data_IF_517297322947
#
_entry.id   IF_517297322947
#
_cell.length_a   1.000
_cell.length_b   1.000
_cell.length_c   1.000
_cell.angle_alpha   90.00
_cell.angle_beta   90.00
_cell.angle_gamma   90.00
#
_symmetry.space_group_name_H-M   'P 1'
#
loop_
_entity.id
_entity.type
_entity.pdbx_description
1 polymer ?
#
# COMPACT_ATOMS: atom_id res chain seq x y z
N UNK A 1 -6.30 -24.69 -2.90
CA UNK A 1 -5.39 -24.70 -2.57
C UNK A 1 -4.86 -24.95 -1.58
N UNK A 2 -5.85 -24.51 -0.69
CA UNK A 2 -5.78 -23.98 0.56
C UNK A 2 -6.24 -25.21 2.10
N UNK A 3 -7.11 -25.99 1.66
CA UNK A 3 -7.96 -26.98 1.69
C UNK A 3 -7.19 -28.11 2.43
N UNK A 4 -6.23 -28.47 2.34
CA UNK A 4 -5.05 -29.51 2.40
C UNK A 4 -4.57 -29.20 4.05
N UNK A 5 -4.12 -27.67 3.87
CA UNK A 5 -3.24 -27.22 5.20
C UNK A 5 -4.94 -27.38 6.36
N UNK A 6 -6.01 -26.80 5.93
CA UNK A 6 -7.25 -27.25 6.84
C UNK A 6 -7.19 -28.42 7.62
N UNK A 7 -6.87 -29.38 6.66
CA UNK A 7 -7.26 -30.71 7.04
C UNK A 7 -6.06 -31.42 7.44
N UNK A 8 -4.77 -30.96 7.73
CA UNK A 8 -3.64 -31.25 8.05
C UNK A 8 -3.53 -30.48 9.30
N UNK A 9 -3.96 -29.69 10.10
CA UNK A 9 -3.61 -28.94 10.96
C UNK A 9 -5.10 -28.13 11.71
N UNK A 10 -6.50 -28.70 12.02
CA UNK A 10 -7.56 -27.94 11.76
C UNK A 10 -7.58 -27.17 12.67
N UNK A 11 -6.71 -27.30 14.37
CA UNK A 11 -6.80 -26.98 15.71
C UNK A 11 -6.09 -25.37 14.91
N UNK A 12 -5.16 -25.27 14.59
CA UNK A 12 -3.83 -24.71 14.31
C UNK A 12 -4.15 -23.33 13.48
N UNK A 13 -4.58 -23.77 11.89
CA UNK A 13 -5.22 -23.30 10.99
C UNK A 13 -6.36 -22.61 10.69
N UNK A 14 -6.95 -21.25 10.35
CA UNK A 14 -7.68 -20.69 10.07
C UNK A 14 -7.70 -20.28 8.37
N UNK A 15 -8.32 -20.22 7.59
CA UNK A 15 -8.22 -19.45 6.11
C UNK A 15 -9.34 -18.66 6.32
N UNK A 16 -8.90 -17.55 6.23
CA UNK A 16 -10.02 -16.05 6.10
C UNK A 16 -9.71 -15.66 4.67
N UNK A 17 -10.68 -15.58 3.95
CA UNK A 17 -11.10 -14.43 2.67
C UNK A 17 -11.21 -13.98 2.22
N UNK A 18 -10.73 -12.63 2.47
CA UNK A 18 -11.52 -11.18 2.38
C UNK A 18 -11.48 -11.19 1.19
N UNK A 19 -12.50 -10.24 0.84
CA UNK A 19 -13.43 -9.80 -0.49
C UNK A 19 -13.35 -8.18 -0.79
N UNK A 20 -12.82 -7.59 -1.42
CA UNK A 20 -13.55 -5.83 -1.41
C UNK A 20 -14.87 -5.56 -1.92
N UNK A 21 -15.60 -4.88 -0.77
CA UNK A 21 -17.12 -5.13 -1.45
C UNK A 21 -17.38 -4.02 -2.13
N UNK A 22 -16.71 -3.16 -3.00
CA UNK A 22 -16.84 -2.44 -3.90
C UNK A 22 -16.22 -3.44 -5.20
N UNK A 23 -15.75 -4.58 -5.37
CA UNK A 23 -15.62 -5.54 -6.65
C UNK A 23 -17.10 -6.13 -6.44
N UNK A 24 -17.86 -5.84 -7.04
CA UNK A 24 -18.90 -6.59 -7.17
C UNK A 24 -19.57 -6.45 -8.52
N UNK A 25 -20.56 -7.36 -8.57
CA UNK A 25 -21.26 -7.51 -10.22
C UNK A 25 -20.65 -7.15 -11.40
N UNK A 26 -21.18 -5.85 -12.31
CA UNK A 26 -20.89 -5.84 -13.45
C UNK A 26 -19.17 -5.39 -13.52
N UNK A 27 -18.52 -4.54 -12.57
CA UNK A 27 -17.13 -4.64 -12.39
C UNK A 27 -16.42 -5.59 -12.13
N UNK A 28 -16.73 -6.52 -11.25
CA UNK A 28 -16.03 -7.98 -11.44
C UNK A 28 -16.03 -8.64 -12.97
N UNK A 29 -17.17 -8.15 -13.43
CA UNK A 29 -17.19 -9.12 -15.11
C UNK A 29 -15.79 -8.26 -16.14
N UNK A 30 -15.44 -6.88 -15.77
CA UNK A 30 -15.22 -5.77 -16.66
C UNK A 30 -13.34 -6.12 -16.67
N UNK A 31 -13.19 -6.50 -15.11
CA UNK A 31 -12.19 -6.28 -14.73
C UNK A 31 -11.73 -7.98 -14.90
N UNK A 32 -10.56 -8.17 -15.63
CA UNK A 32 -9.80 -9.69 -15.57
C UNK A 32 -9.50 -9.78 -14.66
N UNK A 33 -9.84 -11.46 -14.08
CA UNK A 33 -9.36 -11.94 -12.89
C UNK A 33 -7.74 -11.87 -12.74
N UNK A 34 -6.57 -11.53 -13.22
CA UNK A 34 -5.07 -11.16 -12.57
C UNK A 34 -5.34 -9.81 -11.85
N UNK A 35 -6.18 -9.03 -12.12
CA UNK A 35 -6.28 -7.66 -12.09
C UNK A 35 -7.23 -8.02 -10.62
N UNK A 36 -7.89 -9.34 -9.68
CA UNK A 36 -8.10 -9.01 -8.32
C UNK A 36 -6.85 -9.89 -7.88
N UNK A 37 -6.22 -10.80 -8.42
CA UNK A 37 -5.23 -10.93 -8.25
C UNK A 37 -4.53 -10.31 -7.47
N UNK A 38 -4.20 -9.06 -7.56
CA UNK A 38 -3.18 -7.80 -7.55
C UNK A 38 -3.89 -6.98 -6.34
N UNK A 39 -5.53 -6.94 -6.12
CA UNK A 39 -5.97 -6.32 -5.15
C UNK A 39 -5.89 -7.01 -3.87
N UNK A 40 -5.81 -8.52 -3.91
CA UNK A 40 -5.63 -9.53 -3.17
C UNK A 40 -3.91 -9.65 -2.74
N UNK A 41 -3.05 -9.12 -3.31
CA UNK A 41 -1.58 -9.32 -3.44
C UNK A 41 -1.17 -10.76 -2.80
N UNK A 42 -1.36 -11.37 -4.03
CA UNK A 42 -0.73 -12.60 -4.32
C UNK A 42 0.46 -13.05 -5.50
N UNK A 43 1.61 -12.20 -4.69
CA UNK A 43 2.50 -13.01 -5.66
C UNK A 43 2.73 -14.36 -5.10
N UNK A 44 2.94 -15.17 -6.43
CA UNK A 44 3.77 -16.64 -6.03
C UNK A 44 4.97 -16.77 -5.84
N UNK A 45 5.96 -16.56 -5.19
CA UNK A 45 7.01 -16.19 -4.67
C UNK A 45 8.11 -17.38 -5.07
N UNK A 46 8.71 -18.04 -6.00
CA UNK A 46 9.43 -18.13 -6.83
C UNK A 46 10.87 -17.19 -6.44
N UNK A 47 10.78 -16.64 -5.20
CA UNK A 47 11.85 -15.44 -5.23
C UNK A 47 12.76 -15.94 -3.69
N UNK A 48 13.37 -16.87 -4.03
CA UNK A 48 14.04 -17.46 -2.43
C UNK A 48 14.97 -16.03 -2.28
N UNK A 49 14.84 -15.40 -1.04
CA UNK A 49 15.56 -14.67 0.24
C UNK A 49 16.42 -13.57 -0.49
N UNK A 50 15.00 -12.57 -0.75
CA UNK A 50 15.79 -11.06 -1.16
C UNK A 50 16.15 -10.15 -0.20
N UNK A 51 17.31 -10.03 0.70
CA UNK A 51 17.72 -9.24 1.70
C UNK A 51 16.96 -8.15 1.92
N UNK A 52 16.61 -7.33 0.89
CA UNK A 52 16.64 -6.10 0.31
C UNK A 52 15.01 -5.54 0.76
N UNK A 53 14.15 -6.50 1.24
CA UNK A 53 12.39 -6.68 1.32
C UNK A 53 11.90 -6.58 2.97
N UNK A 54 12.96 -6.72 3.73
CA UNK A 54 12.52 -6.56 4.75
C UNK A 54 12.79 -5.60 5.72
N UNK A 55 12.30 -4.86 6.71
CA UNK A 55 13.09 -3.95 7.76
C UNK A 55 12.30 -5.11 9.07
N UNK A 56 13.49 -5.85 9.62
CA UNK A 56 13.25 -6.41 11.16
C UNK A 56 13.61 -5.86 12.53
N UNK A 57 12.06 -5.67 12.68
CA UNK A 57 12.00 -5.14 14.25
C UNK A 57 12.23 -6.08 15.41
N UNK A 58 13.10 -5.61 16.11
CA UNK A 58 13.36 -6.81 17.41
C UNK A 58 12.73 -6.22 18.38
N UNK A 59 12.66 -6.97 19.49
CA UNK A 59 12.04 -6.28 20.77
C UNK A 59 10.96 -5.25 20.81
N UNK A 60 9.80 -5.34 19.38
CA UNK A 60 8.77 -4.41 19.70
C UNK A 60 7.30 -5.18 19.50
N UNK A 61 7.09 -5.23 21.24
CA UNK A 61 6.11 -6.28 20.85
C UNK A 61 4.44 -5.64 20.60
N UNK A 62 4.55 -4.55 20.82
CA UNK A 62 3.55 -3.58 20.44
C UNK A 62 3.28 -3.41 19.24
N UNK A 63 4.15 -3.36 17.98
CA UNK A 63 4.24 -3.39 16.96
C UNK A 63 3.84 -5.09 16.43
N UNK A 64 4.25 -5.53 16.71
CA UNK A 64 3.75 -7.15 16.40
C UNK A 64 2.50 -7.83 17.30
N UNK A 65 1.89 -6.88 17.84
CA UNK A 65 0.68 -7.30 18.80
C UNK A 65 -0.23 -6.81 18.20
N UNK A 66 -0.08 -5.27 17.40
CA UNK A 66 -0.80 -4.67 16.51
C UNK A 66 -0.94 -5.30 15.21
N UNK A 67 -0.34 -5.38 14.52
CA UNK A 67 -0.73 -6.21 13.00
C UNK A 67 -1.17 -7.53 13.82
N UNK A 68 -0.87 -8.18 14.66
CA UNK A 68 -1.48 -9.69 15.36
C UNK A 68 -3.08 -9.68 15.08
N UNK A 69 -3.24 -7.91 15.92
CA UNK A 69 -4.79 -7.45 16.07
C UNK A 69 -5.21 -7.02 14.84
N UNK A 70 -5.11 -6.21 13.92
CA UNK A 70 -5.60 -5.92 12.84
C UNK A 70 -5.35 -7.18 11.55
N UNK A 71 -4.79 -8.23 11.95
CA UNK A 71 -4.77 -9.59 11.10
C UNK A 71 -6.20 -9.64 11.63
N UNK A 72 -6.02 -10.18 12.68
CA UNK A 72 -7.48 -10.55 13.67
C UNK A 72 -8.79 -9.90 13.09
N UNK A 73 -8.76 -8.63 13.02
CA UNK A 73 -9.96 -8.05 13.08
C UNK A 73 -10.50 -8.29 11.53
N UNK A 74 -9.30 -7.73 10.59
CA UNK A 74 -9.71 -8.17 8.98
C UNK A 74 -10.38 -10.20 8.93
N UNK A 75 -9.56 -10.93 9.46
CA UNK A 75 -9.88 -11.97 9.15
C UNK A 75 -10.96 -11.95 9.62
N UNK A 76 -11.59 -11.49 11.22
CA UNK A 76 -13.21 -11.70 11.29
C UNK A 76 -14.39 -11.48 10.65
N UNK A 77 -13.82 -10.05 9.83
CA UNK A 77 -14.98 -9.54 8.59
C UNK A 77 -15.09 -10.50 7.03
N UNK A 78 -13.71 -11.48 7.48
CA UNK A 78 -13.50 -12.32 5.90
C UNK A 78 -14.65 -13.12 6.08
N UNK A 79 -14.64 -14.04 5.33
CA UNK A 79 -15.12 -15.02 4.80
C UNK A 79 -14.46 -16.35 5.38
N UNK A 80 -14.75 -17.50 6.46
CA UNK A 80 -14.27 -18.29 6.52
C UNK A 80 -13.92 -19.72 5.52
N UNK A 81 -13.17 -20.32 5.26
CA UNK A 81 -13.01 -21.23 4.52
C UNK A 81 -13.07 -22.69 5.57
N UNK A 82 -14.17 -23.51 5.57
CA UNK A 82 -14.31 -24.31 6.04
C UNK A 82 -13.99 -25.87 5.41
N UNK A 83 -14.02 -26.95 6.29
CA UNK A 83 -13.56 -28.13 5.94
C UNK A 83 -13.96 -28.74 4.93
N UNK A 84 -15.40 -28.33 4.28
CA UNK A 84 -16.13 -28.97 3.33
C UNK A 84 -15.76 -28.55 2.19
N UNK A 85 -15.05 -27.18 2.00
CA UNK A 85 -14.73 -26.32 0.88
C UNK A 85 -15.84 -25.31 0.88
N UNK A 86 -16.97 -25.34 1.64
CA UNK A 86 -17.73 -24.10 2.07
C UNK A 86 -17.29 -22.81 2.54
N UNK A 87 -18.09 -21.82 2.27
CA UNK A 87 -17.40 -20.63 2.84
C UNK A 87 -18.32 -20.36 2.99
N UNK A 88 -17.82 -19.42 4.72
CA UNK A 88 -18.97 -18.77 5.81
C UNK A 88 -18.79 -17.55 6.24
N UNK A 89 -19.83 -16.71 6.65
CA UNK A 89 -19.59 -15.25 7.52
C UNK A 89 -19.32 -15.55 8.61
N UNK A 90 -18.53 -14.78 9.67
CA UNK A 90 -18.60 -15.22 11.07
C UNK A 90 -19.93 -14.75 11.56
N UNK A 91 -20.15 -15.26 12.98
CA UNK A 91 -21.34 -15.08 13.38
C UNK A 91 -21.73 -13.90 14.52
N UNK A 92 -22.70 -12.89 13.09
CA UNK A 92 -23.32 -11.96 13.74
C UNK A 92 -22.34 -10.84 12.34
N UNK A 93 -22.13 -11.09 11.30
CA UNK A 93 -21.52 -10.82 10.78
C UNK A 93 -22.38 -10.71 9.20
N UNK A 94 -22.83 -9.54 8.51
CA UNK A 94 -23.34 -9.76 7.27
C UNK A 94 -22.20 -10.06 6.27
N UNK A 95 -23.19 -11.15 5.12
CA UNK A 95 -22.70 -11.36 3.59
C UNK A 95 -22.35 -10.17 3.23
N UNK A 96 -20.80 -10.07 2.59
CA UNK A 96 -20.15 -9.20 2.32
C UNK A 96 -20.62 -8.69 0.75
N UNK A 97 -21.09 -10.01 -0.17
CA UNK A 97 -22.12 -9.80 -1.38
C UNK A 97 -23.79 -10.07 -1.22
N UNK A 98 -24.31 -11.03 -0.20
CA UNK A 98 -25.78 -11.49 -0.05
C UNK A 98 -26.38 -10.53 0.59
N UNK A 99 -25.66 -9.53 1.83
CA UNK A 99 -26.26 -8.87 2.75
C UNK A 99 -26.41 -7.82 2.10
N UNK A 100 -26.08 -6.35 3.24
CA UNK A 100 -26.24 -4.93 3.51
C UNK A 100 -24.92 -4.86 3.32
N UNK A 101 -24.37 -4.35 2.44
CA UNK A 101 -23.21 -3.49 2.81
C UNK A 101 -22.94 -2.77 3.19
N UNK A 102 -24.05 -1.74 3.51
CA UNK A 102 -23.67 -0.51 4.31
C UNK A 102 -22.94 -1.41 5.49
N UNK A 103 -24.48 -1.66 6.13
CA UNK A 103 -24.02 -2.62 7.47
C UNK A 103 -22.56 -3.22 7.33
N UNK A 104 -22.38 -4.07 6.26
CA UNK A 104 -21.22 -4.86 6.42
C UNK A 104 -19.95 -3.92 6.52
N UNK A 105 -19.86 -2.87 5.92
CA UNK A 105 -18.95 -1.67 6.11
C UNK A 105 -18.70 -0.87 7.32
N UNK A 106 -19.70 -0.82 7.81
CA UNK A 106 -19.86 -0.21 9.25
C UNK A 106 -19.53 -1.20 10.55
N UNK A 107 -19.83 -2.64 10.00
CA UNK A 107 -19.40 -3.86 11.33
C UNK A 107 -17.61 -3.45 10.99
N UNK A 108 -17.17 -3.68 10.11
CA UNK A 108 -15.95 -3.77 9.65
C UNK A 108 -15.27 -2.88 9.91
N UNK A 109 -15.79 -1.87 9.95
CA UNK A 109 -14.72 -0.14 9.88
C UNK A 109 -14.77 -0.28 11.45
N UNK A 110 -15.70 -0.50 12.66
CA UNK A 110 -15.56 -0.82 13.88
C UNK A 110 -14.92 -1.49 13.98
N UNK A 111 -15.06 -2.88 13.76
CA UNK A 111 -13.64 -3.33 14.08
C UNK A 111 -12.15 -3.43 14.09
N UNK A 112 -11.98 -3.05 12.77
CA UNK A 112 -10.76 -2.29 12.20
C UNK A 112 -10.18 -0.97 13.12
N UNK A 113 -11.50 0.31 13.06
CA UNK A 113 -10.77 0.99 14.43
C UNK A 113 -10.77 1.06 15.38
N UNK A 114 -10.98 -0.10 15.93
CA UNK A 114 -11.41 -0.65 17.39
C UNK A 114 -9.78 -1.11 17.49
N UNK A 115 -9.03 -1.59 16.90
CA UNK A 115 -7.44 -2.05 16.94
C UNK A 115 -6.88 -0.71 17.10
N UNK A 116 -6.65 -0.33 16.39
CA UNK A 116 -6.48 1.13 16.15
C UNK A 116 -6.40 2.26 17.38
N UNK A 117 -8.12 1.78 18.07
CA UNK A 117 -7.96 2.78 19.52
C UNK A 117 -7.30 2.35 20.51
N UNK A 118 -7.51 0.93 20.48
CA UNK A 118 -7.17 0.20 21.82
C UNK A 118 -5.45 0.32 21.53
N UNK A 119 -4.72 0.05 20.28
CA UNK A 119 -3.90 0.72 20.39
C UNK A 119 -3.04 2.02 20.48
N UNK A 120 -3.75 2.83 20.43
CA UNK A 120 -3.39 4.22 20.97
C UNK A 120 -3.39 4.29 22.23
N UNK A 121 -4.63 3.76 23.34
CA UNK A 121 -4.85 4.09 24.28
C UNK A 121 -3.65 3.37 25.20
N UNK A 122 -3.45 2.14 24.75
CA UNK A 122 -1.80 1.45 25.38
C UNK A 122 -1.07 2.24 24.94
N UNK A 123 -0.61 2.87 24.32
CA UNK A 123 0.68 3.80 24.47
C UNK A 123 0.57 4.90 24.87
N UNK A 124 -0.48 5.51 25.13
CA UNK A 124 -0.62 6.95 25.76
C UNK A 124 -0.79 6.42 27.42
N UNK A 125 -1.10 5.07 27.58
CA UNK A 125 -1.60 4.70 28.98
C UNK A 125 0.33 4.34 29.41
N UNK A 126 1.19 3.46 28.67
CA UNK A 126 2.83 3.16 28.67
C UNK A 126 3.49 4.77 28.74
N UNK A 127 2.93 5.94 27.68
CA UNK A 127 3.91 6.66 28.45
C UNK A 127 3.52 7.65 29.43
N UNK A 128 2.29 8.22 29.61
CA UNK A 128 2.32 8.27 31.25
C UNK A 128 2.68 7.37 32.28
N UNK A 129 2.95 6.11 32.43
CA UNK A 129 3.64 5.59 33.49
C UNK A 129 5.10 5.47 33.06
N UNK A 130 5.58 5.52 32.12
CA UNK A 130 6.77 5.86 31.84
C UNK A 130 6.96 7.38 32.27
N UNK A 131 6.28 8.09 32.34
CA UNK A 131 6.64 9.98 32.54
C UNK A 131 6.92 9.75 34.08
N UNK A 132 5.74 9.11 34.60
CA UNK A 132 5.98 8.96 36.15
C UNK A 132 7.20 8.50 37.22
N UNK A 133 7.56 7.31 35.87
CA UNK A 133 9.21 6.67 36.21
C UNK A 133 10.70 7.43 36.36
N UNK A 134 10.13 8.12 35.18
CA UNK A 134 11.77 9.02 34.51
C UNK A 134 11.64 9.97 35.63
N UNK A 135 10.81 10.65 36.30
CA UNK A 135 11.32 11.52 37.35
C UNK A 135 11.95 10.66 38.05
N UNK A 136 12.48 9.90 38.06
CA UNK A 136 13.67 9.06 39.12
C UNK A 136 14.45 8.45 38.38
N UNK A 137 14.49 8.52 37.17
CA UNK A 137 15.79 7.79 36.95
C UNK A 137 16.52 8.41 35.83
N UNK A 138 17.60 8.93 35.75
CA UNK A 138 18.30 10.32 35.15
C UNK A 138 19.37 10.07 33.97
N UNK A 139 18.67 8.58 33.22
CA UNK A 139 19.26 7.87 32.08
C UNK A 139 18.78 7.01 31.33
N UNK A 140 17.39 7.77 30.81
CA UNK A 140 16.61 7.09 29.46
C UNK A 140 17.16 7.92 28.27
N UNK A 141 17.55 7.11 27.20
CA UNK A 141 17.75 7.57 25.99
C UNK A 141 16.60 8.42 25.56
N UNK A 142 16.80 9.19 24.93
CA UNK A 142 15.30 9.09 23.75
C UNK A 142 15.49 8.19 22.95
N UNK A 143 14.58 7.91 22.54
CA UNK A 143 14.67 7.15 20.97
C UNK A 143 14.88 8.14 19.82
N UNK A 144 16.17 7.14 19.30
CA UNK A 144 16.54 8.04 17.57
C UNK A 144 15.52 8.00 16.40
N UNK A 145 14.54 6.74 16.40
CA UNK A 145 13.94 6.25 15.91
C UNK A 145 12.38 6.54 15.99
N UNK A 146 11.78 7.05 15.76
CA UNK A 146 10.24 6.80 15.80
C UNK A 146 9.25 5.65 14.57
N UNK A 147 8.73 4.75 14.82
CA UNK A 147 7.82 3.82 13.92
C UNK A 147 5.95 4.35 14.16
N UNK A 148 5.35 4.77 13.20
CA UNK A 148 3.61 4.73 13.35
C UNK A 148 3.12 3.82 12.05
N UNK A 149 2.63 2.63 12.62
CA UNK A 149 1.89 1.81 11.98
C UNK A 149 0.43 2.40 11.45
N UNK A 150 0.53 2.52 9.69
CA UNK A 150 -0.58 3.79 9.26
C UNK A 150 -1.70 2.49 8.60
N UNK A 151 -2.81 2.62 8.87
CA UNK A 151 -3.86 1.92 7.98
C UNK A 151 -4.72 2.54 6.91
N UNK A 152 -4.58 1.79 5.97
CA UNK A 152 -5.50 2.55 4.41
C UNK A 152 -6.88 1.05 4.04
N UNK A 153 -8.20 2.03 4.60
CA UNK A 153 -8.89 0.36 4.18
C UNK A 153 -9.93 1.34 3.69
N UNK A 154 -10.23 2.15 2.49
CA UNK A 154 -10.98 2.87 1.68
C UNK A 154 -12.60 2.78 2.08
N UNK A 155 -12.32 0.95 1.59
CA UNK A 155 -13.77 0.48 1.36
C UNK A 155 -15.14 0.75 3.06
N UNK A 156 -13.92 0.92 4.07
CA UNK A 156 -14.07 0.53 5.59
C UNK A 156 -14.34 2.63 5.57
N UNK A 157 -14.03 3.14 5.36
CA UNK A 157 -13.93 4.67 5.41
C UNK A 157 -12.40 5.11 6.10
N UNK A 158 -11.63 4.39 6.35
CA UNK A 158 -10.33 4.23 7.04
C UNK A 158 -9.12 4.76 5.88
N UNK A 159 -8.63 6.09 6.46
CA UNK A 159 -7.81 6.69 5.41
C UNK A 159 -6.58 7.36 6.21
N UNK A 160 -6.17 6.58 7.14
CA UNK A 160 -5.34 6.96 8.01
C UNK A 160 -3.85 7.18 7.27
N UNK A 161 -3.46 6.13 6.51
CA UNK A 161 -2.15 7.12 5.68
C UNK A 161 -2.17 7.91 4.76
N UNK A 162 -3.72 8.05 4.40
CA UNK A 162 -3.85 9.04 3.25
C UNK A 162 -3.68 10.06 3.72
N UNK A 163 -4.53 10.42 4.96
CA UNK A 163 -4.32 11.74 6.07
C UNK A 163 -2.90 12.14 5.96
N UNK A 164 -2.27 11.16 6.53
CA UNK A 164 -0.59 11.62 7.25
C UNK A 164 0.15 11.86 6.06
N UNK A 165 -0.05 11.02 5.09
CA UNK A 165 1.10 11.40 3.74
C UNK A 165 0.52 12.99 2.89
N UNK A 166 -0.90 13.27 2.98
CA UNK A 166 -1.03 14.44 2.27
C UNK A 166 -0.67 15.41 3.67
N UNK A 167 -0.36 15.38 4.61
CA UNK A 167 -0.27 16.04 5.17
C UNK A 167 1.25 16.47 5.27
N UNK A 168 1.95 15.31 5.51
CA UNK A 168 3.34 15.85 5.36
C UNK A 168 4.04 16.44 3.58
N UNK A 169 3.17 15.65 2.65
CA UNK A 169 3.52 16.60 1.27
C UNK A 169 2.99 18.25 1.26
N UNK A 170 2.06 18.70 2.56
CA UNK A 170 1.44 19.77 2.33
C UNK A 170 2.19 20.72 2.92
N UNK A 171 2.58 20.13 4.47
CA UNK A 171 3.48 20.95 5.64
C UNK A 171 4.89 21.02 4.83
N UNK A 172 5.49 20.07 3.93
CA UNK A 172 6.90 20.64 3.32
C UNK A 172 6.74 22.24 2.67
N UNK A 173 7.94 22.70 2.98
CA UNK A 173 7.99 23.98 2.55
C UNK A 173 9.25 24.54 1.58
N UNK A 174 8.73 25.62 1.11
CA UNK A 174 9.74 25.88 -0.02
C UNK A 174 11.22 25.65 0.33
N UNK A 175 11.95 24.50 -0.38
CA UNK A 175 13.74 24.28 -0.27
C UNK A 175 13.65 23.29 0.26
N UNK A 176 12.39 22.47 1.00
CA UNK A 176 12.20 21.06 1.22
C UNK A 176 12.85 19.86 0.41
N UNK A 177 13.58 19.21 0.41
CA UNK A 177 13.93 18.05 -0.85
C UNK A 177 13.09 16.62 -0.04
N UNK A 178 12.34 16.45 -0.77
CA UNK A 178 11.16 15.25 -0.93
C UNK A 178 11.96 14.03 -1.45
N UNK A 179 12.29 12.86 -0.79
CA UNK A 179 12.56 11.67 -1.96
C UNK A 179 11.22 10.78 -1.43
N UNK A 180 10.79 10.57 -2.71
CA UNK A 180 9.93 9.67 -3.01
C UNK A 180 10.18 8.64 -3.90
N UNK A 181 9.88 7.60 -3.23
CA UNK A 181 10.30 5.84 -3.93
C UNK A 181 8.95 4.75 -4.04
N UNK A 182 8.90 4.45 -5.22
CA UNK A 182 7.81 3.50 -5.29
C UNK A 182 7.87 2.11 -6.37
N UNK A 183 7.83 1.27 -5.82
CA UNK A 183 7.54 -0.17 -7.05
C UNK A 183 6.49 0.31 -8.02
N UNK A 184 5.43 0.91 -7.91
CA UNK A 184 4.59 0.76 -8.89
C UNK A 184 4.00 2.39 -8.59
N UNK A 185 4.20 2.90 -9.83
CA UNK A 185 3.31 4.40 -9.80
C UNK A 185 1.84 4.87 -10.03
N UNK A 186 1.34 4.39 -8.87
CA UNK A 186 -0.29 4.94 -9.05
C UNK A 186 -0.63 5.76 -8.04
N UNK A 187 0.20 7.01 -8.24
CA UNK A 187 -0.47 8.23 -7.36
C UNK A 187 -1.92 8.60 -7.90
N UNK A 188 -2.84 8.99 -6.65
CA UNK A 188 -4.09 9.34 -7.10
C UNK A 188 -4.43 10.60 -7.74
N UNK A 189 -4.73 11.36 -7.94
CA UNK A 189 -5.09 12.86 -8.77
C UNK A 189 -4.88 13.98 -7.70
N UNK A 190 -5.20 13.22 -6.31
CA UNK A 190 -5.04 14.31 -5.11
C UNK A 190 -3.45 14.35 -5.01
N UNK A 191 -2.88 12.86 -4.65
CA UNK A 191 -1.36 13.45 -4.85
C UNK A 191 -0.75 14.09 -5.88
N UNK A 192 -1.47 13.95 -6.97
CA UNK A 192 -0.48 14.23 -7.95
C UNK A 192 -1.09 16.38 -8.26
N UNK A 193 -1.85 15.91 -7.84
CA UNK A 193 -2.34 17.66 -7.44
C UNK A 193 -1.63 18.75 -6.29
N UNK A 194 -1.36 17.92 -5.56
CA UNK A 194 -0.11 18.04 -4.26
C UNK A 194 0.90 18.65 -4.72
N UNK A 195 1.62 17.23 -5.06
CA UNK A 195 3.21 17.66 -5.49
C UNK A 195 2.99 18.90 -6.56
N UNK A 196 2.30 19.19 -7.39
CA UNK A 196 2.47 19.85 -8.69
C UNK A 196 1.84 21.59 -7.70
N UNK A 197 1.31 21.69 -6.82
CA UNK A 197 0.78 22.48 -6.15
C UNK A 197 1.08 23.20 -4.39
N UNK A 198 2.31 22.52 -3.92
CA UNK A 198 3.09 22.88 -3.14
C UNK A 198 4.47 23.32 -3.52
N UNK A 199 5.35 24.04 -2.71
CA UNK A 199 6.45 24.32 -3.24
C UNK A 199 7.95 23.47 -2.40
N UNK A 200 7.58 22.69 -2.20
CA UNK A 200 9.06 21.67 -2.17
C UNK A 200 9.45 20.67 -3.29
N UNK A 201 10.94 20.45 -3.48
CA UNK A 201 11.41 19.83 -4.62
C UNK A 201 11.35 18.26 -4.25
N UNK A 202 10.53 17.79 -5.05
CA UNK A 202 10.66 16.00 -5.02
C UNK A 202 11.59 16.01 -6.46
N UNK A 203 11.93 14.51 -5.67
CA UNK A 203 12.90 13.72 -6.19
C UNK A 203 12.05 12.17 -6.17
N UNK A 204 11.55 11.97 -7.22
CA UNK A 204 10.73 10.72 -7.19
C UNK A 204 11.36 9.11 -7.83
N UNK A 205 11.41 8.24 -7.72
CA UNK A 205 12.15 7.35 -7.75
C UNK A 205 11.13 6.02 -7.94
N UNK A 206 11.37 5.75 -9.41
CA UNK A 206 10.03 4.74 -9.65
C UNK A 206 10.39 3.41 -10.28
N UNK A 207 10.45 1.77 -9.94
CA UNK A 207 10.87 1.14 -10.87
C UNK A 207 10.35 1.02 -12.27
N UNK A 208 11.71 0.65 -13.10
CA UNK A 208 11.23 0.32 -14.41
C UNK A 208 10.39 -0.40 -14.65
N UNK A 209 9.43 -0.43 -15.39
CA UNK A 209 8.10 -1.42 -16.36
C UNK A 209 9.12 -3.00 -16.32
N UNK A 210 10.04 -3.24 -16.89
CA UNK A 210 10.96 -4.29 -16.97
C UNK A 210 11.34 -4.99 -15.79
N UNK A 211 11.49 -4.24 -14.63
CA UNK A 211 11.65 -4.81 -13.12
C UNK A 211 10.50 -4.55 -12.36
N UNK A 212 9.44 -4.67 -12.82
CA UNK A 212 8.22 -4.29 -12.02
C UNK A 212 8.00 -6.29 -12.09
N UNK A 213 7.36 -6.85 -11.13
CA UNK A 213 7.06 -7.98 -10.71
C UNK A 213 5.51 -8.16 -11.68
N UNK A 214 4.83 -7.38 -11.86
CA UNK A 214 3.44 -7.81 -12.61
C UNK A 214 3.70 -7.49 -14.02
N UNK A 215 4.52 -8.97 -14.49
CA UNK A 215 4.41 -8.80 -16.07
C UNK A 215 3.19 -8.90 -17.05
N UNK A 216 2.85 -7.34 -17.83
CA UNK A 216 1.39 -7.71 -18.57
C UNK A 216 0.78 -6.51 -18.57
N UNK A 217 -0.24 -6.50 -18.42
CA UNK A 217 -1.12 -4.75 -18.57
C UNK A 217 -0.85 -3.78 -17.38
N UNK A 218 -0.88 -5.01 -16.61
CA UNK A 218 -0.41 -3.24 -15.01
C UNK A 218 0.76 -2.58 -15.27
N UNK A 219 1.96 -3.14 -15.53
CA UNK A 219 2.94 -2.25 -15.57
C UNK A 219 2.38 -0.98 -16.91
N UNK A 220 1.80 -1.35 -18.38
CA UNK A 220 1.81 -0.71 -18.80
C UNK A 220 0.65 0.89 -18.22
N UNK A 221 -0.06 0.35 -17.11
CA UNK A 221 -0.97 1.35 -16.64
C UNK A 221 -0.42 2.32 -15.77
N UNK A 222 0.58 1.55 -15.21
CA UNK A 222 1.78 2.63 -14.32
C UNK A 222 2.86 3.66 -15.39
N UNK A 223 2.45 2.95 -16.66
CA UNK A 223 3.75 3.99 -17.73
C UNK A 223 2.65 4.82 -18.26
N UNK A 224 1.15 4.68 -17.80
CA UNK A 224 0.44 5.87 -18.70
C UNK A 224 0.62 7.01 -17.46
N UNK A 225 0.04 6.47 -16.22
CA UNK A 225 -0.08 7.39 -15.37
C UNK A 225 0.88 8.12 -15.05
N UNK A 226 2.37 7.54 -15.27
CA UNK A 226 3.49 8.22 -14.75
C UNK A 226 3.58 9.28 -16.35
N UNK A 227 3.44 9.15 -17.74
CA UNK A 227 3.53 9.70 -18.40
C UNK A 227 2.39 11.00 -18.44
N UNK A 228 0.96 10.61 -17.71
CA UNK A 228 0.65 11.67 -17.91
C UNK A 228 0.44 12.86 -16.61
N UNK A 229 1.57 12.52 -15.26
CA UNK A 229 1.97 13.00 -14.36
C UNK A 229 3.19 13.74 -15.06
N UNK A 230 4.00 13.71 -15.49
CA UNK A 230 5.10 14.21 -16.32
C UNK A 230 4.86 15.09 -17.35
N UNK A 231 3.55 14.56 -18.20
CA UNK A 231 3.18 15.99 -19.16
C UNK A 231 2.40 16.91 -18.23
N UNK A 232 1.58 16.78 -16.93
CA UNK A 232 1.43 17.62 -16.15
C UNK A 232 2.83 18.98 -15.63
N UNK A 233 4.12 18.10 -14.86
CA UNK A 233 4.79 18.35 -14.47
C UNK A 233 5.82 19.29 -15.74
N UNK A 234 5.40 18.97 -17.03
CA UNK A 234 5.78 19.74 -18.20
C UNK A 234 5.34 21.32 -18.74
N UNK A 235 4.13 20.84 -18.50
CA UNK A 235 2.70 21.64 -18.63
C UNK A 235 2.78 22.92 -17.92
N UNK A 236 3.30 22.49 -16.60
CA UNK A 236 3.47 23.83 -15.53
C UNK A 236 5.10 24.25 -15.46
N UNK A 237 5.53 23.88 -16.10
CA UNK A 237 7.14 24.42 -16.01
C UNK A 237 7.94 24.01 -15.08
N UNK A 238 7.55 22.82 -13.93
CA UNK A 238 7.91 22.32 -12.51
C UNK A 238 9.09 21.42 -12.85
N UNK A 239 9.89 20.99 -14.11
CA UNK A 239 10.67 19.91 -14.16
C UNK A 239 12.10 20.18 -13.29
N UNK A 240 12.54 21.33 -12.69
CA UNK A 240 13.54 21.34 -11.98
C UNK A 240 13.37 21.10 -10.43
N UNK A 241 11.38 21.12 -10.04
CA UNK A 241 11.28 20.94 -8.52
C UNK A 241 11.44 19.54 -8.70
N UNK A 242 10.52 19.04 -9.58
CA UNK A 242 9.81 17.70 -9.54
C UNK A 242 10.75 17.12 -10.44
N UNK A 243 11.39 16.22 -10.24
CA UNK A 243 12.25 15.14 -10.50
C UNK A 243 11.81 13.68 -10.56
N UNK A 244 11.69 12.93 -12.06
CA UNK A 244 11.71 12.18 -12.34
C UNK A 244 12.37 11.29 -12.03
N UNK A 245 12.50 9.75 -11.70
CA UNK A 245 13.95 8.78 -12.35
C UNK A 245 13.41 7.74 -12.46
N UNK A 246 13.58 6.25 -13.41
CA UNK A 246 13.35 5.05 -13.28
C UNK A 246 14.36 4.19 -12.75
N UNK A 247 14.36 3.67 -12.29
CA UNK A 247 15.18 2.69 -11.99
C UNK A 247 15.19 1.33 -12.60
N UNK A 248 16.50 1.20 -13.00
CA UNK A 248 16.49 -0.46 -13.83
C UNK A 248 17.64 -1.30 -13.65
N UNK A 249 17.39 -2.89 -13.18
CA UNK A 249 18.60 -3.45 -12.94
C UNK A 249 18.38 -4.58 -13.84
N UNK A 250 19.44 -5.25 -14.14
CA UNK A 250 18.88 -6.78 -14.87
C UNK A 250 18.37 -7.75 -13.65
N UNK A 251 18.11 -8.55 -13.99
CA UNK A 251 17.54 -9.56 -13.01
C UNK A 251 17.42 -9.29 -11.30
N UNK A 252 16.87 -8.07 -11.55
CA UNK A 252 16.40 -7.73 -9.49
C UNK A 252 14.99 -6.98 -10.15
N UNK A 253 14.02 -7.59 -9.08
CA UNK A 253 12.57 -6.86 -8.17
C UNK A 253 13.25 -5.81 -7.58
N UNK A 254 12.61 -4.54 -7.85
CA UNK A 254 12.95 -3.28 -7.84
C UNK A 254 12.19 -3.25 -5.90
N UNK A 255 13.16 -3.03 -4.97
CA UNK A 255 12.47 -2.66 -3.19
C UNK A 255 14.07 -2.12 -2.92
N UNK A 256 14.01 -1.16 -2.28
CA UNK A 256 14.60 -0.21 -1.53
C UNK A 256 16.16 -0.78 -0.70
N UNK A 257 17.12 -0.60 -1.57
CA UNK A 257 18.57 -0.35 -1.18
C UNK A 257 18.68 1.18 -0.63
N UNK A 258 19.52 1.65 0.17
CA UNK A 258 19.78 2.91 0.42
C UNK A 258 19.89 3.83 -0.37
N UNK A 259 18.32 5.02 -0.03
CA UNK A 259 17.53 5.64 -1.32
C UNK A 259 18.86 6.42 -2.18
N UNK A 260 19.66 7.65 -1.75
CA UNK A 260 21.02 7.60 -2.19
C UNK A 260 21.69 6.93 -3.10
N UNK A 261 21.98 5.71 -3.22
CA UNK A 261 22.75 5.07 -4.31
C UNK A 261 21.82 4.63 -5.16
N UNK A 262 21.01 4.33 -4.89
CA UNK A 262 19.60 4.04 -6.24
C UNK A 262 19.37 5.37 -6.68
N UNK A 263 19.27 6.69 -6.68
CA UNK A 263 18.67 8.04 -7.31
C UNK A 263 20.14 7.77 -8.16
N UNK A 264 21.66 7.72 -7.84
CA UNK A 264 22.84 7.36 -8.54
C UNK A 264 22.43 6.02 -9.96
N UNK A 265 21.72 4.89 -9.81
CA UNK A 265 21.93 3.82 -10.87
C UNK A 265 20.54 4.14 -11.45
N UNK A 266 19.83 5.51 -11.51
CA UNK A 266 18.87 5.54 -12.08
C UNK A 266 18.81 6.27 -13.23
N UNK A 267 17.65 6.08 -14.11
CA UNK A 267 17.81 7.38 -15.35
C UNK A 267 16.37 8.34 -15.07
N UNK A 268 17.02 9.50 -15.36
CA UNK A 268 15.67 10.28 -15.50
C UNK A 268 15.04 10.36 -16.38
N UNK A 269 14.04 10.55 -16.45
CA UNK A 269 12.33 10.42 -16.82
C UNK A 269 12.69 11.36 -17.75
N UNK A 270 12.21 11.03 -19.22
CA UNK A 270 12.25 12.38 -20.17
C UNK A 270 11.18 12.08 -21.34
N UNK A 271 11.14 12.74 -22.20
CA UNK A 271 9.81 12.81 -23.41
C UNK A 271 10.62 11.17 -24.29
N UNK A 272 12.07 11.39 -24.43
CA UNK A 272 12.41 10.14 -25.18
C UNK A 272 11.89 8.62 -24.39
N UNK A 273 12.22 8.64 -23.04
CA UNK A 273 11.55 7.53 -22.19
C UNK A 273 10.26 7.05 -22.77
N UNK A 274 9.61 7.71 -23.35
CA UNK A 274 7.97 7.29 -23.77
C UNK A 274 7.73 7.23 -24.93
N UNK A 275 8.91 7.00 -25.69
CA UNK A 275 9.16 6.44 -27.40
C UNK A 275 9.00 5.39 -26.96
N UNK A 276 10.23 4.84 -26.33
CA UNK A 276 10.48 3.23 -25.70
C UNK A 276 9.82 2.62 -26.55
N UNK A 277 9.91 1.29 -27.17
CA UNK A 277 8.60 0.36 -27.86
C UNK A 277 7.88 -0.70 -26.72
N UNK A 278 8.76 -0.56 -25.42
CA UNK A 278 8.30 -1.22 -24.38
C UNK A 278 7.57 -0.70 -23.27
N UNK A 279 7.26 0.70 -23.99
CA UNK A 279 6.50 1.65 -22.89
C UNK A 279 5.42 2.37 -23.84
N UNK A 280 5.27 1.69 -24.64
CA UNK A 280 3.91 1.55 -25.70
C UNK A 280 2.62 0.78 -24.83
N UNK A 281 1.72 1.84 -24.34
CA UNK A 281 0.56 1.62 -23.92
C UNK A 281 -0.52 1.64 -24.93
N UNK A 282 -1.33 0.24 -25.10
CA UNK A 282 -2.81 0.36 -25.44
C UNK A 282 -3.52 0.76 -25.85
N UNK A 283 -4.57 1.28 -26.65
CA UNK A 283 -5.48 1.97 -26.06
C UNK A 283 -6.29 1.82 -25.62
N UNK A 284 -7.10 0.48 -25.34
CA UNK A 284 -7.74 -0.09 -24.26
C UNK A 284 -7.51 0.27 -22.67
N UNK A 285 -6.15 0.16 -22.42
CA UNK A 285 -5.27 0.39 -21.58
C UNK A 285 -5.72 1.91 -20.69
N UNK A 286 -5.37 2.46 -21.86
CA UNK A 286 -5.68 4.27 -21.72
C UNK A 286 -6.63 4.62 -21.10
N UNK A 287 -8.14 3.59 -21.76
CA UNK A 287 -9.93 3.95 -21.84
C UNK A 287 -10.02 3.53 -20.08
N UNK A 288 -9.72 2.20 -20.12
CA UNK A 288 -10.34 1.37 -18.41
C UNK A 288 -8.70 2.20 -17.21
N UNK A 289 -7.79 2.65 -17.12
CA UNK A 289 -7.03 3.00 -16.19
C UNK A 289 -7.31 4.60 -15.50
N UNK A 290 -8.33 5.14 -16.13
CA UNK A 290 -9.29 6.25 -15.43
C UNK A 290 -10.47 5.33 -14.55
N UNK A 291 -10.69 4.30 -15.10
CA UNK A 291 -12.56 3.80 -14.42
C UNK A 291 -11.60 3.13 -12.80
N UNK A 292 -10.38 2.71 -12.92
CA UNK A 292 -10.18 1.53 -11.88
C UNK A 292 -9.18 2.40 -11.12
N UNK A 293 -8.46 3.36 -11.41
CA UNK A 293 -7.79 4.19 -10.27
C UNK A 293 -8.52 4.69 -9.46
N UNK A 294 -10.20 4.83 -9.59
CA UNK A 294 -10.74 5.08 -8.25
C UNK A 294 -10.90 4.38 -7.26
N UNK A 295 -10.76 2.77 -7.49
CA UNK A 295 -10.66 1.67 -6.88
C UNK A 295 -9.55 1.40 -6.02
N UNK A 296 -8.36 2.01 -6.69
CA UNK A 296 -6.80 2.04 -5.92
C UNK A 296 -6.84 3.13 -4.51
#
# INVERSE_FOLDING_TARGET
MLLPLLHRFPDNVRVSLFHTPHLCGLLCFLVPERFNETIAAYEDLHQTNQQDHYVLFQGCSELADFFSDLVGAVSEVSLQLQSDDTVETEEGMEHHYEGDKTKYCEAASMKVMRVIEDARHRQYEKRTTNFQRERSASSIEQPDTWMYPLVQIKPFGIQIDELVTETLLTEAVRGDQLYLTTGYFNLTQGYMDLLLGTRANYNILLAAPEVNGFFGAIPAAYVYIEHQFYNEVCRHGQQIRVKIQEYYRDLWNFMLKEQQQLYNLSNAVSPATFQHPSRYVKLWVKLVTPLIKNFF
#
